data_IF_776636745843
#
_entry.id   IF_776636745843
#
_cell.length_a   1.000
_cell.length_b   1.000
_cell.length_c   1.000
_cell.angle_alpha   90.00
_cell.angle_beta   90.00
_cell.angle_gamma   90.00
#
_symmetry.space_group_name_H-M   'P 1'
#
loop_
_entity.id
_entity.type
_entity.pdbx_description
1 polymer ?
#
# COMPACT_ATOMS: atom_id res chain seq x y z
N UNK A 1 -21.21 0.95 8.31
CA UNK A 1 -19.18 0.39 7.59
C UNK A 1 -18.88 1.95 6.97
N UNK A 2 -18.07 1.65 7.21
CA UNK A 2 -16.79 2.82 6.99
C UNK A 2 -15.67 2.61 6.15
N UNK A 3 -15.16 3.50 5.65
CA UNK A 3 -13.73 2.94 5.04
C UNK A 3 -12.60 4.25 5.21
N UNK A 4 -11.73 3.48 5.82
CA UNK A 4 -10.41 4.01 6.14
C UNK A 4 -9.30 4.12 4.80
N UNK A 5 -8.51 4.52 4.77
CA UNK A 5 -7.23 4.72 3.87
C UNK A 5 -6.18 5.26 4.33
N UNK A 6 -4.99 4.10 4.21
CA UNK A 6 -3.66 4.62 4.33
C UNK A 6 -2.96 4.98 3.43
N UNK A 7 -2.28 5.97 3.22
CA UNK A 7 -1.20 5.75 2.20
C UNK A 7 0.18 5.58 2.19
N UNK A 8 0.90 4.76 0.99
CA UNK A 8 2.48 4.96 1.17
C UNK A 8 2.96 4.99 0.06
N UNK A 9 4.28 5.25 0.27
CA UNK A 9 5.06 5.83 -0.76
C UNK A 9 6.34 4.59 -1.06
N UNK A 10 6.76 4.76 -2.36
CA UNK A 10 8.22 3.88 -1.95
C UNK A 10 8.42 3.76 -3.42
N UNK A 11 9.71 4.13 -4.16
CA UNK A 11 10.46 4.48 -5.17
C UNK A 11 10.88 2.94 -5.79
N UNK A 12 10.40 2.99 -7.14
CA UNK A 12 10.71 1.16 -7.94
C UNK A 12 11.17 1.57 -9.61
N UNK A 13 11.62 1.24 -10.35
CA UNK A 13 12.20 0.88 -11.43
C UNK A 13 11.73 0.07 -12.47
N UNK A 14 11.29 0.37 -13.47
CA UNK A 14 10.67 -1.14 -14.52
C UNK A 14 11.32 -1.04 -15.93
N UNK A 15 10.67 -1.68 -16.57
CA UNK A 15 10.66 -2.02 -18.15
C UNK A 15 9.65 -2.64 -18.76
N UNK A 16 8.61 -1.87 -19.42
CA UNK A 16 7.66 -2.59 -20.14
C UNK A 16 7.90 -3.14 -21.58
N UNK A 17 7.90 -4.74 -21.39
CA UNK A 17 8.39 -5.79 -22.29
C UNK A 17 7.14 -4.91 -23.89
N UNK A 18 7.72 -5.40 -24.95
CA UNK A 18 7.53 -5.29 -26.19
C UNK A 18 6.36 -4.27 -26.29
N UNK A 19 6.87 -2.71 -25.76
CA UNK A 19 6.01 -1.38 -25.82
C UNK A 19 6.92 -1.13 -26.82
N UNK A 20 5.95 -0.15 -27.60
CA UNK A 20 6.40 1.01 -28.88
C UNK A 20 6.86 2.05 -28.32
N UNK A 21 7.01 3.07 -27.08
CA UNK A 21 6.71 4.28 -26.51
C UNK A 21 8.26 4.57 -25.87
N UNK A 22 8.20 5.18 -24.61
CA UNK A 22 9.27 5.55 -24.21
C UNK A 22 9.76 4.93 -23.13
N UNK A 23 8.46 3.99 -22.41
CA UNK A 23 8.68 3.11 -21.36
C UNK A 23 9.25 1.47 -21.47
N UNK A 24 9.59 1.46 -22.78
CA UNK A 24 10.54 0.29 -23.52
C UNK A 24 11.87 0.08 -22.76
N UNK A 25 12.59 1.32 -22.27
CA UNK A 25 13.92 1.38 -21.78
C UNK A 25 13.43 1.57 -19.99
N UNK A 26 14.24 1.19 -18.78
CA UNK A 26 14.75 1.30 -18.15
C UNK A 26 14.33 2.88 -17.65
N UNK A 27 13.17 2.69 -16.38
CA UNK A 27 12.82 4.25 -15.88
C UNK A 27 12.16 4.21 -14.74
N UNK A 28 11.83 4.97 -13.74
CA UNK A 28 11.34 4.83 -12.10
C UNK A 28 10.35 5.86 -11.97
N UNK A 29 9.49 5.22 -10.94
CA UNK A 29 8.32 6.12 -10.50
C UNK A 29 8.52 6.43 -8.99
N UNK A 30 8.25 7.69 -8.36
CA UNK A 30 7.68 7.27 -7.31
C UNK A 30 6.41 6.99 -6.57
N UNK A 31 6.16 5.75 -6.88
CA UNK A 31 4.59 4.56 -6.47
C UNK A 31 4.18 5.79 -5.19
N UNK A 32 2.95 5.79 -5.40
CA UNK A 32 1.71 6.35 -4.27
C UNK A 32 0.68 4.91 -4.51
N UNK A 33 0.53 4.17 -3.30
CA UNK A 33 -0.24 3.29 -2.81
C UNK A 33 -1.26 3.48 -1.80
N UNK A 34 -2.29 3.60 -2.14
CA UNK A 34 -3.42 3.89 -1.67
C UNK A 34 -4.27 2.67 -0.94
N UNK A 35 -3.75 2.39 0.10
CA UNK A 35 -5.08 1.12 1.10
C UNK A 35 -6.04 1.17 2.08
N UNK A 36 -7.08 0.97 1.27
CA UNK A 36 -8.64 1.22 1.78
C UNK A 36 -9.11 0.01 2.08
N UNK A 37 -9.17 0.06 3.45
CA UNK A 37 -10.48 -0.92 4.39
C UNK A 37 -11.45 -0.70 4.31
N UNK A 38 -12.27 -1.55 4.77
CA UNK A 38 -13.61 -1.12 4.35
C UNK A 38 -13.82 -2.20 5.81
N UNK A 39 -15.28 -2.00 6.59
CA UNK A 39 -15.68 -2.43 7.20
C UNK A 39 -16.68 -1.98 8.46
N UNK A 40 -17.08 -2.33 9.32
CA UNK A 40 -17.83 -2.13 10.45
C UNK A 40 -17.05 -2.03 11.89
N UNK A 41 -17.03 -0.30 12.31
CA UNK A 41 -16.34 -0.32 13.73
C UNK A 41 -16.44 -1.42 14.91
N UNK A 42 -15.78 -1.93 15.30
CA UNK A 42 -15.79 -2.41 16.46
C UNK A 42 -16.93 -1.67 17.56
N UNK A 43 -18.16 -2.27 17.75
CA UNK A 43 -19.19 -1.53 18.94
C UNK A 43 -18.92 -2.25 20.25
N UNK A 44 -18.19 -2.32 21.01
CA UNK A 44 -18.04 -3.05 22.38
C UNK A 44 -17.12 -1.64 23.53
N UNK A 45 -18.00 -0.91 24.21
CA UNK A 45 -17.44 0.01 25.16
C UNK A 45 -16.20 -0.38 25.97
N UNK A 46 -15.75 -2.23 25.95
CA UNK A 46 -15.13 -2.66 27.11
C UNK A 46 -14.28 -2.68 26.30
N UNK A 47 -14.11 -2.95 24.90
CA UNK A 47 -12.63 -2.68 23.92
C UNK A 47 -11.74 -2.04 23.64
N UNK A 48 -10.72 -2.26 24.13
CA UNK A 48 -9.30 -1.06 23.78
C UNK A 48 -9.58 -0.60 22.60
N UNK A 49 -9.90 -1.11 21.00
CA UNK A 49 -10.54 -0.87 20.04
C UNK A 49 -11.44 -0.53 19.57
N UNK A 50 -12.38 -0.19 20.11
CA UNK A 50 -13.98 0.20 20.04
C UNK A 50 -13.85 1.67 19.20
N UNK A 51 -15.03 1.27 18.29
CA UNK A 51 -14.80 2.47 17.07
C UNK A 51 -13.99 1.73 16.00
N UNK A 52 -12.91 1.02 16.44
CA UNK A 52 -11.82 0.96 15.07
C UNK A 52 -12.56 -0.03 14.17
N UNK A 53 -11.97 -0.02 12.63
CA UNK A 53 -12.62 -0.90 11.83
C UNK A 53 -10.78 -1.70 11.64
N UNK A 54 -9.63 -1.08 11.70
CA UNK A 54 -9.00 -2.02 11.89
C UNK A 54 -7.67 -0.85 12.21
N UNK A 55 -6.61 -1.28 13.20
CA UNK A 55 -5.36 -0.89 13.87
C UNK A 55 -4.83 -0.01 12.35
N UNK A 56 -4.24 0.85 12.43
CA UNK A 56 -3.30 1.52 11.22
C UNK A 56 -2.01 0.62 11.37
N UNK A 57 -1.36 0.48 12.86
CA UNK A 57 -0.43 -0.28 12.96
C UNK A 57 -0.15 -1.59 12.26
N UNK A 58 -1.46 -2.43 12.30
CA UNK A 58 -1.81 -3.79 11.75
C UNK A 58 -1.65 -3.09 10.23
N UNK A 59 -2.02 -2.68 9.50
CA UNK A 59 -1.94 -1.93 8.09
C UNK A 59 -0.70 -1.47 7.49
N UNK A 60 -0.22 -0.57 8.79
CA UNK A 60 1.27 -0.40 7.97
C UNK A 60 2.06 -1.59 8.40
N UNK A 61 2.06 -2.62 9.28
CA UNK A 61 2.55 -3.67 8.92
C UNK A 61 3.12 -4.49 7.91
N UNK A 62 1.89 -4.66 7.88
CA UNK A 62 1.00 -5.97 6.38
C UNK A 62 1.55 -5.21 5.07
N UNK A 63 1.42 -4.29 4.88
CA UNK A 63 1.92 -3.28 3.81
C UNK A 63 2.90 -3.33 3.85
N UNK A 64 3.92 -3.01 4.64
CA UNK A 64 5.26 -2.85 4.90
C UNK A 64 6.12 -4.12 4.35
N UNK A 65 6.12 -5.03 4.77
CA UNK A 65 6.37 -6.65 4.79
C UNK A 65 6.18 -7.43 3.35
N UNK A 66 4.61 -6.79 2.80
CA UNK A 66 4.43 -7.69 1.85
C UNK A 66 4.65 -6.62 0.69
N UNK A 67 4.55 -5.29 0.89
CA UNK A 67 4.89 -4.40 -0.30
C UNK A 67 5.50 -4.18 -0.39
N UNK A 68 5.81 -2.67 0.49
CA UNK A 68 6.71 -1.46 0.22
C UNK A 68 7.96 -2.14 0.62
N UNK A 69 8.91 -3.04 1.70
CA UNK A 69 10.04 -3.03 1.59
C UNK A 69 10.42 -4.10 0.68
N UNK A 70 9.67 -4.77 -0.10
CA UNK A 70 9.65 -5.54 -1.61
C UNK A 70 10.41 -4.68 -2.58
N UNK A 71 9.25 -3.82 -2.54
CA UNK A 71 9.60 -2.80 -3.99
C UNK A 71 10.44 -1.32 -3.88
N UNK A 72 10.54 -1.50 -2.57
CA UNK A 72 10.95 -0.17 -2.66
C UNK A 72 12.69 -0.14 -3.25
N UNK A 73 13.29 0.43 -3.56
CA UNK A 73 14.69 0.87 -4.01
C UNK A 73 14.86 -0.71 -4.98
N UNK A 74 13.85 -1.09 -5.83
CA UNK A 74 13.75 -2.37 -6.34
C UNK A 74 13.51 -1.99 -7.67
N UNK A 75 13.66 -3.41 -8.81
CA UNK A 75 13.68 -3.15 -9.97
C UNK A 75 12.67 -4.58 -10.09
N UNK A 76 10.92 -3.73 -10.74
CA UNK A 76 10.16 -4.62 -11.01
C UNK A 76 10.37 -4.93 -12.29
N UNK A 77 10.92 -6.57 -12.35
CA UNK A 77 11.04 -7.04 -13.48
C UNK A 77 10.16 -7.54 -14.32
#
# INVERSE_FOLDING_TARGET
>A
MIRITKIFTFETAHVLYNYDGKCKNMHGHSYKLFVTVKGNPINNLDHHKNGMVVDFGDIKKIVKEEIVDIWDHSVLV
#
